data_IF_325565301718
#
_entry.id   IF_325565301718
#
_cell.length_a   1.000
_cell.length_b   1.000
_cell.length_c   1.000
_cell.angle_alpha   90.00
_cell.angle_beta   90.00
_cell.angle_gamma   90.00
#
_symmetry.space_group_name_H-M   'P 1'
#
loop_
_entity.id
_entity.type
_entity.pdbx_description
1 polymer ?
#
# COMPACT_ATOMS: atom_id res chain seq x y z
N UNK A 1 -13.66 -7.32 7.17
CA UNK A 1 -12.32 -8.23 7.23
C UNK A 1 -11.90 -8.86 5.44
N UNK A 2 -13.34 -7.95 4.90
CA UNK A 2 -12.85 -8.61 3.04
C UNK A 2 -12.03 -7.84 1.96
N UNK A 3 -12.14 -6.48 2.47
CA UNK A 3 -11.54 -5.06 1.88
C UNK A 3 -9.62 -5.55 1.80
N UNK A 4 -8.98 -5.97 2.91
CA UNK A 4 -7.62 -6.15 3.40
C UNK A 4 -7.37 -7.86 2.63
N UNK A 5 -8.24 -8.64 2.49
CA UNK A 5 -7.70 -9.69 2.13
C UNK A 5 -7.78 -10.02 0.79
N UNK A 6 -9.28 -8.76 -0.05
CA UNK A 6 -8.50 -8.42 -1.55
C UNK A 6 -7.93 -7.89 -2.17
N UNK A 7 -7.29 -6.77 -0.89
CA UNK A 7 -5.77 -6.17 -1.60
C UNK A 7 -4.83 -6.86 -0.98
N UNK A 8 -4.56 -7.81 -0.84
CA UNK A 8 -3.57 -8.91 -0.08
C UNK A 8 -3.46 -9.56 -1.28
N UNK A 9 -4.79 -10.19 -1.85
CA UNK A 9 -4.56 -11.26 -2.94
C UNK A 9 -4.38 -10.32 -4.29
N UNK A 10 -4.79 -9.45 -4.09
CA UNK A 10 -4.40 -8.51 -5.72
C UNK A 10 -2.51 -8.38 -5.87
N UNK A 11 -2.25 -8.09 -4.50
CA UNK A 11 -0.52 -7.45 -4.57
C UNK A 11 -0.05 -8.76 -4.79
N UNK A 12 -0.40 -9.66 -4.56
CA UNK A 12 0.22 -10.88 -4.51
C UNK A 12 0.44 -11.34 -5.85
N UNK A 13 -0.60 -10.91 -6.63
CA UNK A 13 -0.76 -11.42 -8.14
C UNK A 13 0.12 -10.29 -9.14
N UNK A 14 -0.17 -9.22 -8.32
CA UNK A 14 0.97 -7.60 -9.53
C UNK A 14 1.86 -8.40 -9.83
N UNK A 15 2.64 -8.82 -10.82
CA UNK A 15 3.70 -8.81 -11.00
C UNK A 15 4.87 -7.95 -11.10
N UNK A 16 5.74 -7.66 -9.93
CA UNK A 16 6.43 -6.34 -9.74
C UNK A 16 7.28 -6.51 -11.05
N UNK A 17 6.55 -5.28 -12.18
CA UNK A 17 7.77 -5.23 -13.32
C UNK A 17 9.01 -3.93 -13.11
N UNK A 18 10.31 -4.66 -12.85
CA UNK A 18 11.51 -3.47 -12.57
C UNK A 18 11.78 -3.79 -13.88
N UNK A 19 13.21 -2.54 -14.29
CA UNK A 19 13.67 -2.56 -15.76
C UNK A 19 14.80 -3.42 -14.77
N UNK A 20 15.93 -3.89 -15.48
CA UNK A 20 16.82 -4.60 -15.64
C UNK A 20 17.90 -3.34 -14.44
N UNK A 21 18.24 -2.47 -14.63
CA UNK A 21 19.22 -1.40 -14.49
C UNK A 21 18.66 -0.40 -13.49
N UNK A 22 17.36 -0.95 -12.09
CA UNK A 22 17.09 -0.33 -11.42
C UNK A 22 18.19 -0.21 -9.66
N UNK A 23 18.59 0.68 -8.98
CA UNK A 23 19.59 0.57 -7.76
C UNK A 23 18.98 0.38 -6.79
N UNK A 24 17.47 -0.17 -6.87
CA UNK A 24 16.91 -0.79 -5.46
C UNK A 24 16.18 -1.90 -6.45
N UNK A 25 16.10 -2.81 -5.17
CA UNK A 25 14.66 -3.79 -5.17
C UNK A 25 13.23 -2.90 -4.80
N UNK A 26 12.34 -3.22 -5.73
CA UNK A 26 10.69 -2.60 -5.36
C UNK A 26 10.13 -3.46 -4.92
N UNK A 27 9.01 -3.03 -4.16
CA UNK A 27 8.10 -3.53 -3.60
C UNK A 27 6.59 -2.81 -3.95
N UNK A 28 5.19 -3.07 -3.95
CA UNK A 28 4.54 -2.70 -4.06
C UNK A 28 4.14 -2.22 -3.13
N UNK A 29 3.34 -0.61 -3.10
CA UNK A 29 3.49 0.55 -2.45
C UNK A 29 1.76 -0.24 -1.82
N UNK A 30 1.64 -0.74 -0.63
CA UNK A 30 0.36 -1.46 0.01
C UNK A 30 -0.76 -0.19 0.51
N UNK A 31 -0.34 1.02 0.69
CA UNK A 31 -1.07 1.77 1.38
C UNK A 31 -1.99 2.66 -0.34
N UNK A 32 -0.87 3.11 -1.41
CA UNK A 32 -1.83 3.07 -2.66
C UNK A 32 -2.60 1.99 -3.71
N UNK A 33 -1.80 0.83 -3.16
CA UNK A 33 -3.24 -0.24 -3.49
C UNK A 33 -4.44 -0.58 -3.46
N UNK A 34 -4.25 -0.32 -1.92
CA UNK A 34 -5.66 -0.16 -0.80
C UNK A 34 -6.41 0.95 -1.65
N UNK A 35 -5.77 2.13 -1.52
CA UNK A 35 -6.75 3.21 -2.60
C UNK A 35 -7.29 3.16 -3.47
N UNK A 36 -6.21 2.12 -4.57
CA UNK A 36 -7.01 1.84 -5.69
C UNK A 36 -7.57 0.96 -5.48
N UNK A 37 -7.72 -0.01 -5.08
CA UNK A 37 -8.72 -1.14 -4.85
C UNK A 37 -10.19 -0.71 -4.51
N UNK A 38 -10.10 0.19 -3.08
CA UNK A 38 -10.85 0.89 -3.36
C UNK A 38 -11.80 1.67 -4.05
N UNK A 39 -11.17 2.33 -5.06
CA UNK A 39 -11.56 3.12 -6.03
C UNK A 39 -12.33 2.24 -6.87
N UNK A 40 -11.77 1.51 -7.20
CA UNK A 40 -12.45 0.44 -8.13
C UNK A 40 -13.63 -0.63 -7.92
N UNK A 41 -13.75 -0.69 -6.27
CA UNK A 41 -14.93 -1.46 -6.01
C UNK A 41 -15.61 -0.37 -6.21
N UNK A 42 -15.40 1.05 -6.45
CA UNK A 42 -16.84 2.08 -5.78
C UNK A 42 -16.87 2.59 -7.03
N UNK A 43 -16.38 2.32 -8.12
CA UNK A 43 -16.96 3.08 -9.06
C UNK A 43 -16.83 2.04 -10.59
N UNK A 44 -16.53 0.86 -10.37
CA UNK A 44 -15.93 -0.39 -11.13
C UNK A 44 -15.10 0.35 -12.19
N UNK A 45 -14.57 -0.70 -13.18
CA UNK A 45 -13.43 -0.25 -14.16
C UNK A 45 -12.49 -1.29 -14.53
N UNK A 46 -12.01 -1.26 -15.27
CA UNK A 46 -11.31 -2.31 -15.93
C UNK A 46 -10.14 -3.24 -14.87
N UNK A 47 -10.24 -4.07 -14.91
CA UNK A 47 -9.25 -4.89 -14.23
C UNK A 47 -7.97 -4.99 -15.14
N UNK A 48 -7.55 -5.06 -15.98
CA UNK A 48 -6.07 -4.84 -16.48
C UNK A 48 -5.76 -3.11 -15.78
N UNK A 49 -5.95 -2.10 -16.52
CA UNK A 49 -5.95 -0.96 -15.76
C UNK A 49 -5.41 0.09 -14.79
N UNK A 50 -6.01 -1.32 -13.78
CA UNK A 50 -5.93 -1.03 -12.41
C UNK A 50 -4.63 -1.82 -11.60
N UNK A 51 -4.39 -3.23 -12.33
CA UNK A 51 -3.55 -3.90 -12.13
C UNK A 51 -1.95 -2.98 -12.62
N UNK A 52 -2.23 -2.24 -13.60
CA UNK A 52 -1.51 -1.51 -14.21
C UNK A 52 -1.32 -0.13 -13.35
N UNK A 53 -2.43 0.32 -12.83
CA UNK A 53 -1.91 1.43 -11.97
C UNK A 53 -1.28 0.85 -10.69
N UNK A 54 -1.54 -0.46 -10.22
CA UNK A 54 -0.70 -0.76 -9.20
C UNK A 54 0.73 -1.11 -9.28
N UNK A 55 1.13 -2.05 -10.71
CA UNK A 55 2.82 -1.51 -11.03
C UNK A 55 3.17 -0.72 -11.44
N UNK A 56 2.44 0.66 -11.58
CA UNK A 56 2.97 1.97 -11.42
C UNK A 56 3.90 2.51 -10.20
N UNK A 57 2.87 2.30 -8.94
CA UNK A 57 3.11 2.71 -7.89
C UNK A 57 4.07 1.56 -7.05
N UNK A 58 5.26 1.13 -7.03
CA UNK A 58 6.44 0.78 -6.22
C UNK A 58 6.98 1.78 -5.06
N UNK A 59 7.31 1.12 -3.90
CA UNK A 59 8.20 1.33 -3.26
C UNK A 59 9.61 1.08 -3.23
N UNK A 60 10.99 1.56 -3.01
CA UNK A 60 12.36 1.27 -3.01
C UNK A 60 12.17 0.00 -1.46
N UNK A 61 12.77 -0.84 -1.58
CA UNK A 61 13.53 -1.54 -0.33
C UNK A 61 14.83 -1.07 -0.08
N UNK A 62 15.11 -0.33 1.08
CA UNK A 62 16.25 -0.33 1.61
C UNK A 62 16.66 -0.61 2.46
N UNK A 63 17.76 -2.17 2.25
CA UNK A 63 17.86 -2.95 2.93
C UNK A 63 19.50 -2.01 3.85
N UNK A 64 20.22 -2.61 4.96
CA UNK A 64 20.71 -2.25 5.84
C UNK A 64 20.68 -0.43 5.82
N UNK A 65 19.77 -0.52 6.44
CA UNK A 65 19.51 1.53 7.03
C UNK A 65 20.49 1.79 8.28
N UNK A 66 21.31 2.76 7.70
CA UNK A 66 22.40 2.76 9.01
C UNK A 66 21.47 3.60 10.09
N UNK A 67 20.65 3.97 10.03
CA UNK A 67 19.37 4.79 11.14
C UNK A 67 18.61 3.82 11.48
N UNK A 68 17.76 3.85 12.86
CA UNK A 68 16.57 3.30 12.71
C UNK A 68 15.22 4.48 12.38
N UNK A 69 14.32 3.82 12.08
CA UNK A 69 13.04 4.81 12.15
C UNK A 69 12.61 5.34 13.29
N UNK A 70 12.71 6.93 13.17
CA UNK A 70 12.86 7.82 14.69
C UNK A 70 10.71 7.87 14.66
N UNK A 71 10.30 6.43 15.34
CA UNK A 71 9.16 6.25 16.41
C UNK A 71 8.42 7.34 17.17
N UNK A 72 8.12 8.05 16.96
CA UNK A 72 6.86 8.72 18.49
C UNK A 72 6.12 8.14 18.75
N UNK A 73 6.13 8.00 19.99
CA UNK A 73 5.28 7.21 21.16
C UNK A 73 3.70 7.51 20.77
N UNK A 74 2.61 6.46 20.20
CA UNK A 74 1.16 6.76 20.45
C UNK A 74 0.91 7.48 21.25
N UNK A 75 0.13 8.84 21.00
CA UNK A 75 -0.35 9.13 22.26
C UNK A 75 -1.83 8.74 22.81
N UNK A 76 -2.02 8.59 23.77
CA UNK A 76 -3.48 7.99 24.20
C UNK A 76 -4.19 8.87 23.68
N UNK A 77 -5.25 7.88 23.33
CA UNK A 77 -6.78 8.89 22.67
C UNK A 77 -7.36 8.72 23.54
N UNK A 78 -7.60 9.53 24.63
CA UNK A 78 -8.82 9.59 25.59
C UNK A 78 -10.34 10.07 24.89
N UNK A 79 -11.18 8.93 24.58
CA UNK A 79 -12.34 9.46 24.45
C UNK A 79 -13.28 10.17 25.79
N UNK A 80 -13.40 11.26 25.66
CA UNK A 80 -14.15 12.02 26.62
C UNK A 80 -15.88 12.17 25.93
N UNK A 81 -16.53 11.45 26.38
CA UNK A 81 -17.95 11.53 26.08
C UNK A 81 -18.72 13.18 26.54
N UNK A 82 -19.29 13.78 26.29
CA UNK A 82 -19.40 14.75 26.73
C UNK A 82 -21.20 14.33 26.88
N UNK A 83 -21.43 14.99 28.26
CA UNK A 83 -23.12 14.41 28.93
C UNK A 83 -23.58 15.48 28.58
N UNK A 84 -24.49 15.43 28.11
CA UNK A 84 -25.61 16.49 27.78
C UNK A 84 -26.78 16.60 28.88
#
# INVERSE_FOLDING_TARGET
>A
MILYNFCELVTSHAVVKTSKNTKHVYKINFATAVNICRAYLKHGGDETETMLLIQKYLTPVRYNRKYPIHLSPKRNRNFTYRVA
#
